data_IF_579574561701
#
_entry.id   IF_579574561701
#
_cell.length_a   1.000
_cell.length_b   1.000
_cell.length_c   1.000
_cell.angle_alpha   90.00
_cell.angle_beta   90.00
_cell.angle_gamma   90.00
#
_symmetry.space_group_name_H-M   'P 1'
#
loop_
_entity.id
_entity.type
_entity.pdbx_description
1 polymer ?
#
# COMPACT_ATOMS: atom_id res chain seq x y z
N UNK A 1 5.56 15.46 -28.63
CA UNK A 1 3.65 15.45 -27.81
C UNK A 1 4.91 15.75 -26.35
N UNK A 2 4.31 17.28 -25.85
CA UNK A 2 4.87 17.46 -24.33
C UNK A 2 4.57 15.98 -23.56
N UNK A 3 5.38 15.74 -23.07
CA UNK A 3 5.64 14.68 -21.54
C UNK A 3 4.18 15.18 -20.68
N UNK A 4 3.59 13.94 -20.51
CA UNK A 4 2.61 14.18 -19.57
C UNK A 4 3.31 14.68 -18.17
N UNK A 5 2.69 15.48 -17.50
CA UNK A 5 3.10 16.25 -16.38
C UNK A 5 2.99 14.84 -15.14
N UNK A 6 2.26 14.00 -14.81
CA UNK A 6 2.06 13.13 -14.19
C UNK A 6 2.53 11.55 -14.53
N UNK A 7 2.59 11.00 -13.65
CA UNK A 7 3.29 9.56 -13.77
C UNK A 7 2.02 8.59 -14.70
N UNK A 8 2.48 7.44 -15.08
CA UNK A 8 1.73 6.55 -15.86
C UNK A 8 0.35 6.37 -15.00
N UNK A 9 -0.82 6.32 -15.93
CA UNK A 9 -1.76 5.80 -14.75
C UNK A 9 -2.53 6.97 -13.65
N UNK A 10 -2.18 8.42 -13.89
CA UNK A 10 -2.32 9.59 -13.49
C UNK A 10 -2.75 10.46 -14.13
N UNK A 11 -3.92 11.38 -14.08
CA UNK A 11 -4.32 12.25 -14.48
C UNK A 11 -5.00 13.69 -13.52
N UNK A 12 -5.41 14.85 -14.49
CA UNK A 12 -5.33 15.74 -13.43
C UNK A 12 -6.92 14.92 -12.35
N UNK A 13 -7.32 14.76 -13.25
CA UNK A 13 -9.10 14.79 -12.14
C UNK A 13 -8.77 13.28 -11.51
N UNK A 14 -7.82 12.68 -10.88
CA UNK A 14 -7.24 11.47 -10.26
C UNK A 14 -6.49 12.39 -8.88
N UNK A 15 -5.51 13.27 -9.64
CA UNK A 15 -4.94 13.93 -8.84
C UNK A 15 -5.94 15.24 -7.83
N UNK A 16 -6.95 15.61 -8.41
CA UNK A 16 -7.81 16.44 -7.63
C UNK A 16 -8.87 15.79 -6.64
N UNK A 17 -9.25 14.66 -7.23
CA UNK A 17 -10.01 13.82 -6.13
C UNK A 17 -8.90 13.23 -4.80
N UNK A 18 -7.87 13.22 -5.29
CA UNK A 18 -6.88 12.89 -3.96
C UNK A 18 -6.75 13.76 -2.94
N UNK A 19 -6.20 15.04 -3.95
CA UNK A 19 -6.34 16.40 -3.07
C UNK A 19 -7.32 16.49 -2.01
N UNK A 20 -8.55 16.26 -3.24
CA UNK A 20 -10.05 17.07 -2.05
C UNK A 20 -10.24 15.49 -0.92
N UNK A 21 -9.79 14.38 -1.33
CA UNK A 21 -9.92 13.56 0.04
C UNK A 21 -9.24 14.51 0.89
N UNK A 22 -7.98 14.06 0.94
CA UNK A 22 -7.46 14.55 1.99
C UNK A 22 -7.02 15.72 2.72
N UNK A 23 -7.40 16.45 1.63
CA UNK A 23 -7.90 18.29 1.91
C UNK A 23 -9.00 17.98 3.46
N UNK A 24 -10.14 17.19 3.12
CA UNK A 24 -11.40 17.05 3.82
C UNK A 24 -11.09 16.08 4.96
N UNK A 25 -10.16 15.41 4.77
CA UNK A 25 -9.79 14.09 6.13
C UNK A 25 -9.31 14.58 7.11
N UNK A 26 -10.71 14.11 8.53
CA UNK A 26 -10.50 14.93 9.68
C UNK A 26 -8.56 13.82 10.31
N UNK A 27 -8.57 14.33 11.19
CA UNK A 27 -7.11 13.79 12.38
C UNK A 27 -7.51 12.64 13.03
N UNK A 28 -9.01 12.10 12.86
CA UNK A 28 -9.35 10.49 13.29
C UNK A 28 -9.49 9.97 11.87
N UNK A 29 -10.01 10.31 11.10
CA UNK A 29 -10.08 9.30 9.60
C UNK A 29 -8.66 9.09 9.31
N UNK A 30 -8.14 10.02 10.04
CA UNK A 30 -6.13 10.13 9.11
C UNK A 30 -5.26 8.68 10.13
N UNK A 31 -5.65 8.80 11.65
CA UNK A 31 -5.11 7.96 12.81
C UNK A 31 -5.83 6.65 12.22
N UNK A 32 -7.59 5.97 11.57
CA UNK A 32 -7.70 5.16 11.18
C UNK A 32 -7.09 4.60 10.18
N UNK A 33 -7.24 5.68 9.00
CA UNK A 33 -6.55 4.52 7.90
C UNK A 33 -5.03 4.28 8.27
N UNK A 34 -4.43 4.40 8.53
CA UNK A 34 -2.75 4.32 9.07
C UNK A 34 -3.05 3.29 9.96
N UNK A 35 -4.01 2.57 11.13
CA UNK A 35 -4.27 1.96 12.34
C UNK A 35 -4.80 0.83 10.98
N UNK A 36 -5.94 1.05 10.27
CA UNK A 36 -6.52 0.20 9.63
C UNK A 36 -5.44 -0.85 8.45
N UNK A 37 -4.30 -0.34 8.44
CA UNK A 37 -3.06 -1.58 7.77
C UNK A 37 -2.44 -2.77 8.48
N UNK A 38 -2.90 -2.47 10.09
CA UNK A 38 -3.05 -3.76 11.09
C UNK A 38 -3.92 -4.49 11.15
N UNK A 39 -5.32 -4.37 11.02
CA UNK A 39 -6.41 -4.69 11.04
C UNK A 39 -6.76 -5.96 10.43
N UNK A 40 -5.85 -6.34 9.37
CA UNK A 40 -6.25 -7.50 8.18
C UNK A 40 -5.87 -8.51 9.36
N UNK A 41 -7.07 -9.38 9.47
CA UNK A 41 -6.58 -10.55 10.21
C UNK A 41 -6.24 -12.20 9.70
N UNK A 42 -5.93 -11.39 8.15
CA UNK A 42 -5.15 -12.31 7.40
C UNK A 42 -3.69 -12.12 7.41
N UNK A 43 -3.31 -11.23 7.96
CA UNK A 43 -1.73 -10.85 7.89
C UNK A 43 -1.42 -10.51 9.50
N UNK A 44 -0.28 -10.42 9.40
CA UNK A 44 0.58 -10.09 11.04
C UNK A 44 1.94 -9.15 10.65
N UNK A 45 2.00 -7.83 11.32
CA UNK A 45 3.43 -7.65 11.23
C UNK A 45 4.63 -7.90 12.15
N UNK A 46 5.56 -8.12 11.52
CA UNK A 46 6.86 -8.55 12.87
C UNK A 46 8.17 -8.00 12.38
N UNK A 47 8.18 -7.24 13.32
CA UNK A 47 9.97 -6.77 12.93
C UNK A 47 11.05 -7.37 12.62
N UNK A 48 11.52 -7.72 11.47
CA UNK A 48 12.53 -9.15 10.86
C UNK A 48 13.59 -7.93 10.99
N UNK A 49 15.00 -8.52 10.73
CA UNK A 49 16.28 -8.06 11.31
C UNK A 49 16.91 -8.05 9.14
N UNK A 50 17.32 -6.97 8.60
CA UNK A 50 16.73 -6.78 6.96
C UNK A 50 17.91 -7.80 6.43
N UNK A 51 18.53 -8.33 6.63
CA UNK A 51 19.46 -9.58 5.79
C UNK A 51 18.67 -10.51 5.95
N UNK A 52 17.98 -10.94 6.45
CA UNK A 52 16.46 -12.05 6.17
C UNK A 52 15.46 -11.32 5.10
N UNK A 53 15.09 -10.31 5.05
CA UNK A 53 14.20 -9.82 4.38
C UNK A 53 14.51 -10.53 2.68
N UNK A 54 15.53 -11.21 2.14
CA UNK A 54 15.50 -12.12 1.19
C UNK A 54 14.45 -13.49 1.17
N UNK A 55 14.90 -13.71 1.94
CA UNK A 55 14.14 -15.32 2.03
C UNK A 55 13.22 -15.09 2.54
N UNK A 56 12.81 -14.54 3.68
CA UNK A 56 10.94 -14.19 3.93
C UNK A 56 10.29 -14.33 2.82
N UNK A 57 10.83 -13.21 1.66
CA UNK A 57 10.21 -12.83 -0.15
C UNK A 57 10.20 -14.29 -0.87
N UNK A 58 11.10 -15.06 -0.36
CA UNK A 58 11.12 -15.94 -1.64
C UNK A 58 9.83 -16.87 -0.61
N UNK A 59 9.80 -17.40 0.75
CA UNK A 59 8.84 -17.82 1.40
C UNK A 59 7.55 -17.32 1.43
N UNK A 60 6.93 -16.12 1.01
CA UNK A 60 5.85 -15.64 0.82
C UNK A 60 5.45 -15.97 -0.37
N UNK A 61 6.76 -16.21 -1.42
CA UNK A 61 6.65 -16.24 -2.93
C UNK A 61 5.73 -17.58 -2.98
N UNK A 62 6.55 -18.83 -2.31
CA UNK A 62 6.19 -20.39 -2.37
C UNK A 62 4.86 -20.38 -1.72
N UNK A 63 4.53 -20.03 -0.65
CA UNK A 63 3.33 -19.68 -0.25
C UNK A 63 1.89 -19.42 -1.03
N UNK A 64 2.47 -18.55 -1.40
CA UNK A 64 1.17 -17.57 -2.68
C UNK A 64 0.88 -18.63 -3.81
N UNK A 65 2.01 -19.48 -4.59
CA UNK A 65 1.79 -20.41 -5.29
C UNK A 65 0.77 -21.75 -4.70
N UNK A 66 1.38 -22.02 -3.78
CA UNK A 66 0.92 -23.12 -3.12
C UNK A 66 -0.53 -23.00 -2.83
N UNK A 67 -0.80 -22.19 -2.77
CA UNK A 67 -2.05 -21.77 -2.43
C UNK A 67 -3.23 -21.19 -3.43
N UNK A 68 -2.58 -21.09 -5.08
CA UNK A 68 -3.24 -20.79 -6.25
C UNK A 68 -3.48 -22.51 -6.99
N UNK A 69 -2.91 -23.48 -6.39
CA UNK A 69 -2.95 -25.27 -6.98
C UNK A 69 -3.87 -25.54 -6.03
#
# INVERSE_FOLDING_TARGET
MKPSRFPPGWNEDRVRKVLAHYEQQTEEEAVAEDEAAFEDSTQTVVEVPKELLPEIRELIAKHKESRRA
#
